data_IF_463951498047
#
_entry.id   IF_463951498047
#
_cell.length_a   1.000
_cell.length_b   1.000
_cell.length_c   1.000
_cell.angle_alpha   90.00
_cell.angle_beta   90.00
_cell.angle_gamma   90.00
#
_symmetry.space_group_name_H-M   'P 1'
#
loop_
_entity.id
_entity.type
_entity.pdbx_description
1 polymer ?
#
# COMPACT_ATOMS: atom_id res chain seq x y z
N UNK A 1 24.72 0.54 -3.12
CA UNK A 1 23.35 0.88 -2.49
C UNK A 1 22.29 0.47 -3.02
N UNK A 2 21.77 0.08 -3.24
CA UNK A 2 20.52 -0.37 -3.90
C UNK A 2 19.67 1.00 -4.08
N UNK A 3 19.13 1.52 -5.69
CA UNK A 3 19.46 3.26 -5.60
C UNK A 3 17.39 3.36 -4.95
N UNK A 4 16.60 1.83 -4.95
CA UNK A 4 15.09 1.86 -4.54
C UNK A 4 14.82 1.49 -2.69
N UNK A 5 16.50 1.49 -2.40
CA UNK A 5 16.33 0.91 -0.98
C UNK A 5 16.75 1.90 0.07
N UNK A 6 15.47 1.65 1.46
CA UNK A 6 15.32 2.91 2.64
C UNK A 6 15.88 2.74 3.72
N UNK A 7 16.39 3.33 4.12
CA UNK A 7 17.53 3.33 5.32
C UNK A 7 16.66 3.19 6.75
N UNK A 8 16.18 2.65 7.43
CA UNK A 8 15.99 3.45 9.31
C UNK A 8 17.30 3.25 10.28
N UNK A 9 17.20 4.30 11.01
CA UNK A 9 18.23 3.87 11.66
C UNK A 9 17.77 4.11 13.25
N UNK A 10 17.42 3.26 14.63
CA UNK A 10 16.99 3.15 15.45
C UNK A 10 18.19 3.87 16.43
N UNK A 11 18.23 4.96 17.37
CA UNK A 11 18.86 5.88 18.18
C UNK A 11 18.40 5.32 19.31
N UNK A 12 18.92 4.37 20.38
CA UNK A 12 18.65 4.33 21.83
C UNK A 12 19.98 4.07 22.51
N UNK A 13 19.74 3.68 23.89
CA UNK A 13 21.23 4.16 24.74
C UNK A 13 22.28 2.66 24.37
N UNK A 14 22.69 2.88 23.37
CA UNK A 14 23.44 2.01 22.62
C UNK A 14 24.23 2.13 21.19
N UNK A 15 24.66 1.03 20.50
CA UNK A 15 25.06 1.17 19.04
C UNK A 15 23.69 1.37 18.16
N UNK A 16 23.63 2.04 17.02
CA UNK A 16 22.65 2.27 16.34
C UNK A 16 22.13 1.24 15.75
N UNK A 17 21.16 0.33 15.85
CA UNK A 17 20.60 -0.56 14.67
C UNK A 17 20.28 0.25 13.36
N UNK A 18 20.77 0.01 12.02
CA UNK A 18 20.14 0.14 11.35
C UNK A 18 19.27 -1.10 10.36
N UNK A 19 18.18 -0.35 9.85
CA UNK A 19 17.75 -1.74 8.91
C UNK A 19 17.47 -0.97 7.37
N UNK A 20 17.03 -2.11 6.70
CA UNK A 20 16.87 -1.36 5.36
C UNK A 20 15.57 -2.44 4.55
N UNK A 21 14.41 -1.44 3.85
CA UNK A 21 13.43 -2.07 3.47
C UNK A 21 13.43 -1.35 1.86
N UNK A 22 12.59 -2.28 1.60
CA UNK A 22 11.88 -1.79 -0.03
C UNK A 22 11.42 -0.11 -0.07
N UNK A 23 10.77 0.14 1.08
CA UNK A 23 10.23 1.30 1.77
C UNK A 23 10.50 1.71 3.07
N UNK A 24 10.13 3.01 3.85
CA UNK A 24 10.09 3.18 4.67
C UNK A 24 9.59 5.28 4.66
N UNK A 25 8.57 5.21 5.46
CA UNK A 25 7.68 6.15 5.68
C UNK A 25 7.62 6.42 7.28
N UNK A 26 7.74 7.51 7.51
CA UNK A 26 7.92 8.62 8.46
C UNK A 26 6.46 9.06 9.10
N UNK A 27 6.34 9.65 9.65
CA UNK A 27 5.25 10.47 10.55
C UNK A 27 4.18 11.41 9.22
N UNK A 28 5.22 12.07 8.41
CA UNK A 28 4.14 13.02 7.67
C UNK A 28 4.11 12.30 6.59
N UNK A 29 4.12 10.76 6.21
CA UNK A 29 3.99 10.46 4.94
C UNK A 29 2.12 10.28 4.91
N UNK A 30 1.84 9.76 3.30
CA UNK A 30 0.62 9.73 3.11
C UNK A 30 0.10 8.62 2.69
N UNK A 31 -1.34 8.16 3.14
CA UNK A 31 -1.68 6.54 2.14
C UNK A 31 -1.75 6.73 0.67
N UNK A 32 -1.79 8.06 0.23
CA UNK A 32 -1.39 8.02 -1.40
C UNK A 32 0.11 8.31 -1.44
N UNK A 33 1.00 8.38 -0.86
CA UNK A 33 2.38 8.32 -1.28
C UNK A 33 2.55 6.48 -1.39
N UNK A 34 2.36 6.00 -0.36
CA UNK A 34 2.40 4.92 0.34
C UNK A 34 1.99 3.67 -0.55
N UNK A 35 0.60 3.89 -1.24
CA UNK A 35 -0.41 2.90 -2.52
C UNK A 35 0.89 3.35 -3.90
N UNK A 36 1.06 4.73 -4.44
CA UNK A 36 1.84 4.86 -5.35
C UNK A 36 3.25 4.41 -5.67
N UNK A 37 4.17 4.41 -4.61
CA UNK A 37 5.41 4.25 -4.82
C UNK A 37 4.90 2.45 -4.51
N UNK A 38 4.76 1.65 -3.49
CA UNK A 38 4.45 -0.03 -3.29
C UNK A 38 3.32 -0.55 -4.05
N UNK A 39 2.11 -0.46 -3.40
CA UNK A 39 1.26 -1.07 -4.02
C UNK A 39 0.30 -0.68 -5.46
N UNK A 40 0.40 0.21 -5.85
CA UNK A 40 0.38 0.66 -7.85
C UNK A 40 0.83 -0.35 -8.58
N UNK A 41 2.04 -0.83 -8.52
CA UNK A 41 2.64 -1.57 -9.29
C UNK A 41 2.26 -3.34 -9.03
N UNK A 42 1.56 -3.18 -7.81
CA UNK A 42 1.18 -4.70 -7.31
C UNK A 42 -0.46 -4.88 -8.03
N UNK A 43 -1.18 -3.89 -8.14
CA UNK A 43 -2.62 -3.57 -8.54
C UNK A 43 -2.53 -3.35 -9.70
N UNK A 44 -1.56 -3.17 -10.72
CA UNK A 44 -1.59 -3.44 -12.08
C UNK A 44 -1.10 -4.85 -12.59
N UNK A 45 -0.22 -5.57 -11.67
CA UNK A 45 -0.22 -6.85 -11.98
C UNK A 45 -1.75 -7.80 -11.44
N UNK A 46 -2.10 -7.55 -10.87
CA UNK A 46 -3.40 -8.25 -10.58
C UNK A 46 -4.60 -8.30 -11.57
N UNK A 47 -4.72 -7.02 -11.99
CA UNK A 47 -5.05 -6.58 -13.34
C UNK A 47 -4.80 -7.07 -14.75
N UNK A 48 -3.43 -7.44 -15.07
CA UNK A 48 -2.85 -8.43 -15.95
C UNK A 48 -2.67 -9.77 -15.48
N UNK A 49 -3.37 -10.61 -14.33
CA UNK A 49 -3.73 -11.80 -14.09
C UNK A 49 -2.91 -12.46 -12.61
N UNK A 50 -2.05 -11.58 -12.35
CA UNK A 50 -1.55 -11.99 -11.06
C UNK A 50 -1.88 -12.03 -10.35
N UNK A 51 -1.56 -12.88 -8.89
CA UNK A 51 -2.09 -12.72 -7.81
C UNK A 51 -1.23 -11.91 -7.29
N UNK A 52 -2.30 -11.02 -6.72
CA UNK A 52 -1.47 -10.00 -5.67
C UNK A 52 -1.91 -10.24 -3.95
N UNK A 53 -0.91 -10.05 -3.14
CA UNK A 53 -1.44 -9.74 -1.61
C UNK A 53 -0.55 -8.41 -0.90
N UNK A 54 -1.56 -7.57 -0.19
CA UNK A 54 -1.03 -6.97 0.47
C UNK A 54 -1.42 -6.89 2.31
N UNK A 55 -0.53 -7.55 3.11
CA UNK A 55 -0.96 -7.52 4.50
C UNK A 55 -0.46 -6.72 5.14
N UNK A 56 -0.69 -5.97 6.76
CA UNK A 56 -0.49 -5.54 7.46
C UNK A 56 -0.79 -6.00 8.65
N UNK A 57 0.94 -5.96 9.03
CA UNK A 57 1.45 -6.07 10.44
C UNK A 57 2.49 -5.18 11.37
N UNK A 58 2.19 -5.68 13.01
CA UNK A 58 2.90 -5.01 13.65
C UNK A 58 1.84 -4.43 15.24
N UNK A 59 1.96 -4.28 15.93
CA UNK A 59 1.46 -4.39 17.06
C UNK A 59 0.17 -3.65 17.27
N UNK A 60 -0.84 -4.14 18.64
CA UNK A 60 -2.04 -3.23 18.46
C UNK A 60 -1.97 -1.52 18.90
N UNK A 61 -2.57 -0.97 18.17
CA UNK A 61 -2.34 0.50 18.04
C UNK A 61 -1.23 1.10 16.61
N UNK A 62 -0.50 0.53 15.99
CA UNK A 62 0.73 0.82 15.61
C UNK A 62 0.03 1.13 13.87
N UNK A 63 -1.09 1.69 13.59
CA UNK A 63 -1.47 1.93 12.27
C UNK A 63 -1.61 0.82 11.29
N UNK A 64 -2.21 -0.13 11.80
CA UNK A 64 -2.30 -1.02 10.46
C UNK A 64 -3.86 -0.90 9.65
N UNK A 65 -4.35 -0.98 10.50
CA UNK A 65 -6.34 -0.87 9.95
C UNK A 65 -6.06 0.78 9.29
N UNK A 66 -5.58 1.59 10.31
CA UNK A 66 -5.42 3.04 9.14
C UNK A 66 -4.22 3.16 7.94
N UNK A 67 -3.15 1.84 7.63
CA UNK A 67 -2.89 2.26 6.88
C UNK A 67 -3.54 1.51 5.74
N UNK A 68 -4.61 -0.01 5.93
CA UNK A 68 -5.49 -0.63 5.54
C UNK A 68 -6.99 0.06 4.55
N UNK A 69 -7.53 1.00 5.83
CA UNK A 69 -8.75 1.60 5.49
C UNK A 69 -8.95 2.99 5.04
N UNK A 70 -7.87 3.50 6.09
CA UNK A 70 -7.57 5.23 6.25
C UNK A 70 -8.75 5.96 6.53
N UNK A 71 -9.22 6.85 6.24
CA UNK A 71 -9.39 8.14 6.32
C UNK A 71 -10.62 8.63 5.32
N UNK A 72 -11.68 7.69 4.72
CA UNK A 72 -12.57 8.08 3.82
C UNK A 72 -12.63 9.26 3.15
N UNK A 73 -12.55 10.52 4.24
CA UNK A 73 -13.39 11.75 3.91
C UNK A 73 -12.03 12.74 3.60
N UNK A 74 -10.77 11.91 4.05
CA UNK A 74 -9.58 13.03 4.05
C UNK A 74 -9.00 12.44 2.54
N UNK A 75 -9.00 12.81 1.43
CA UNK A 75 -8.43 11.53 -0.05
C UNK A 75 -6.94 12.00 0.25
N UNK A 76 -5.93 12.30 0.91
CA UNK A 76 -4.36 11.95 1.14
C UNK A 76 -4.11 11.10 2.18
N UNK A 77 -5.58 10.92 2.97
CA UNK A 77 -5.08 9.57 4.25
C UNK A 77 -6.14 8.76 3.80
N UNK A 78 -6.82 8.47 2.60
CA UNK A 78 -7.38 7.22 2.14
C UNK A 78 -6.48 6.27 2.27
N UNK A 79 -6.48 4.98 3.02
CA UNK A 79 -5.85 3.68 3.00
C UNK A 79 -6.03 3.30 1.37
N UNK A 80 -5.01 1.58 1.94
CA UNK A 80 -4.56 0.91 0.52
C UNK A 80 -6.25 -0.06 -0.15
N UNK A 81 -6.85 0.13 0.61
CA UNK A 81 -8.45 -1.14 -0.11
C UNK A 81 -8.89 0.08 -0.80
N UNK A 82 -9.39 1.39 0.01
CA UNK A 82 -10.28 2.22 -0.93
C UNK A 82 -9.48 2.91 -2.24
N UNK A 83 -8.75 2.73 -2.75
CA UNK A 83 -7.14 3.08 -3.66
C UNK A 83 -7.58 2.01 -4.53
N UNK A 84 -7.20 0.60 -4.25
CA UNK A 84 -7.48 -0.49 -4.73
C UNK A 84 -8.94 -0.17 -5.83
N UNK A 85 -9.40 -0.67 -4.91
CA UNK A 85 -11.13 -0.23 -5.37
C UNK A 85 -11.12 1.23 -6.69
N UNK A 86 -10.60 1.79 -6.73
CA UNK A 86 -10.70 3.02 -7.48
C UNK A 86 -9.60 2.62 -8.54
N UNK A 87 -8.38 2.58 -8.42
CA UNK A 87 -8.01 1.93 -9.17
C UNK A 87 -8.52 1.22 -10.48
N UNK A 88 -8.52 -0.04 -9.64
CA UNK A 88 -9.29 -1.27 -10.67
C UNK A 88 -10.06 -1.04 -11.15
N UNK A 89 -11.32 -0.11 -10.78
CA UNK A 89 -12.34 0.01 -11.42
C UNK A 89 -12.20 1.28 -13.02
N UNK A 90 -11.06 2.22 -12.18
CA UNK A 90 -10.62 3.17 -13.20
C UNK A 90 -9.75 2.64 -15.01
N UNK A 91 -8.97 1.12 -14.45
CA UNK A 91 -8.36 0.32 -15.25
C UNK A 91 -9.18 -0.29 -15.93
N UNK A 92 -10.15 -0.79 -15.70
CA UNK A 92 -11.56 -1.39 -16.46
C UNK A 92 -12.19 -0.42 -17.16
N UNK A 93 -12.38 0.71 -17.35
CA UNK A 93 -13.25 1.75 -17.19
C UNK A 93 -12.47 2.15 -18.81
N UNK A 94 -10.89 1.97 -18.88
CA UNK A 94 -10.47 2.57 -19.83
C UNK A 94 -9.80 1.85 -20.62
N UNK A 95 -10.24 0.71 -20.32
CA UNK A 95 -9.52 -0.43 -21.06
C UNK A 95 -10.15 -0.91 -22.38
N UNK A 96 -10.18 -0.45 -23.72
CA UNK A 96 -11.07 -1.27 -24.76
C UNK A 96 -10.41 -2.42 -25.71
N UNK A 97 -11.84 -3.21 -25.79
CA UNK A 97 -11.84 -4.51 -25.90
C UNK A 97 -10.89 -5.94 -24.74
N UNK A 98 -11.72 -5.62 -24.07
CA UNK A 98 -11.15 -6.57 -22.84
C UNK A 98 -12.53 -6.30 -21.56
N UNK A 99 -13.51 -7.87 -21.27
CA UNK A 99 -14.27 -7.43 -20.82
C UNK A 99 -14.00 -8.39 -19.21
N UNK A 100 -14.32 -7.56 -17.95
CA UNK A 100 -13.97 -7.79 -16.46
C UNK A 100 -14.89 -8.54 -15.88
N UNK A 101 -14.72 -8.96 -14.92
CA UNK A 101 -15.56 -9.76 -13.96
C UNK A 101 -15.14 -9.83 -12.63
N UNK A 102 -15.87 -9.05 -11.79
CA UNK A 102 -14.72 -8.29 -10.55
C UNK A 102 -15.67 -9.26 -9.50
N UNK A 103 -15.38 -10.14 -8.30
CA UNK A 103 -16.39 -10.55 -7.39
C UNK A 103 -15.15 -9.89 -5.99
N UNK A 104 -16.02 -9.66 -5.24
CA UNK A 104 -15.06 -9.24 -3.48
C UNK A 104 -15.68 -10.18 -2.82
N UNK A 105 -15.43 -10.65 -1.38
CA UNK A 105 -15.46 -11.70 -0.48
C UNK A 105 -15.02 -10.83 0.75
N UNK A 106 -15.19 -10.90 1.75
CA UNK A 106 -14.57 -10.86 3.08
C UNK A 106 -14.78 -11.63 4.26
N UNK A 107 -13.40 -11.66 4.78
CA UNK A 107 -13.81 -12.89 6.02
C UNK A 107 -12.76 -12.10 7.26
N UNK A 108 -13.32 -12.43 8.65
CA UNK A 108 -12.77 -12.43 9.80
C UNK A 108 -12.34 -13.32 10.39
#
# INVERSE_FOLDING_TARGET
MDPGSAQVTLTSDGPPKVFTFDGAYYMDSTGEQIYNDIVYPLVENVIEGYNGTVFAYGQTGSGKTFSMQGVDKVPPQRGIIPRAFEHIFLATATTENMKFLIHCSYLE
#
